data_IF_027322101988
#
_entry.id   IF_027322101988
#
_cell.length_a   1.000
_cell.length_b   1.000
_cell.length_c   1.000
_cell.angle_alpha   90.00
_cell.angle_beta   90.00
_cell.angle_gamma   90.00
#
_symmetry.space_group_name_H-M   'P 1'
#
loop_
_entity.id
_entity.type
_entity.pdbx_description
1 polymer ?
#
# COMPACT_ATOMS: atom_id res chain seq x y z
N UNK A 1 7.56 7.41 5.22
CA UNK A 1 7.39 6.60 3.90
C UNK A 1 6.93 7.44 2.62
N UNK A 2 7.72 6.68 1.42
CA UNK A 2 7.57 7.56 -0.02
C UNK A 2 6.96 6.32 -0.79
N UNK A 3 6.15 6.75 -1.80
CA UNK A 3 5.82 5.92 -3.05
C UNK A 3 6.31 6.28 -3.95
N UNK A 4 6.57 5.39 -5.10
CA UNK A 4 7.28 6.10 -6.84
C UNK A 4 6.37 6.61 -7.17
N UNK A 5 5.05 6.17 -6.89
CA UNK A 5 4.13 6.97 -7.88
C UNK A 5 3.04 7.13 -7.29
N UNK A 6 1.94 8.26 -7.38
CA UNK A 6 0.49 8.79 -7.10
C UNK A 6 -0.50 7.91 -8.30
N UNK A 7 -0.51 7.61 -9.24
CA UNK A 7 -1.68 6.86 -10.11
C UNK A 7 -0.49 5.91 -11.00
N UNK A 8 -1.16 4.79 -11.26
CA UNK A 8 -1.65 3.65 -11.61
C UNK A 8 -2.10 3.29 -12.82
N UNK A 9 -2.06 3.08 -14.07
CA UNK A 9 -3.15 3.43 -15.23
C UNK A 9 -3.27 2.04 -16.09
N UNK A 10 -2.35 1.02 -15.58
CA UNK A 10 -1.53 -0.50 -16.14
C UNK A 10 -1.45 -1.30 -15.45
N UNK A 11 -1.54 -2.64 -16.49
CA UNK A 11 -1.03 -3.72 -15.53
C UNK A 11 -0.02 -4.09 -15.51
N UNK A 12 0.54 -3.54 -16.16
CA UNK A 12 2.34 -3.70 -16.46
C UNK A 12 3.03 -2.67 -15.17
N UNK A 13 2.22 -1.64 -14.48
CA UNK A 13 2.61 -0.43 -13.65
C UNK A 13 2.85 -1.06 -12.22
N UNK A 14 4.25 -0.36 -11.61
CA UNK A 14 4.08 -1.09 -10.14
C UNK A 14 4.30 0.40 -9.69
N UNK A 15 3.66 0.33 -8.16
CA UNK A 15 4.25 1.13 -6.89
C UNK A 15 5.32 0.63 -6.24
N UNK A 16 6.26 1.29 -6.35
CA UNK A 16 7.24 1.01 -5.19
C UNK A 16 7.27 1.29 -4.12
N UNK A 17 7.34 1.19 -3.12
CA UNK A 17 6.81 1.47 -1.49
C UNK A 17 8.59 1.46 -0.91
N UNK A 18 9.29 2.76 -0.47
CA UNK A 18 10.39 3.08 0.34
C UNK A 18 9.67 3.52 1.68
N UNK A 19 10.75 2.81 2.78
CA UNK A 19 10.93 3.14 4.32
C UNK A 19 12.15 3.40 4.64
N UNK A 20 12.53 4.35 5.54
CA UNK A 20 14.02 4.93 5.82
C UNK A 20 13.82 4.35 7.36
N UNK A 21 14.56 3.69 7.55
CA UNK A 21 14.36 3.37 9.50
C UNK A 21 15.88 3.53 9.99
N UNK A 22 15.94 4.10 10.85
CA UNK A 22 16.56 4.97 12.11
C UNK A 22 17.23 4.48 13.10
N UNK A 23 17.86 3.36 12.88
CA UNK A 23 17.84 3.09 14.84
C UNK A 23 19.05 4.09 15.84
N UNK A 24 17.46 5.00 16.50
CA UNK A 24 18.18 5.88 17.24
C UNK A 24 18.28 5.66 18.77
N UNK A 25 19.39 3.85 18.69
CA UNK A 25 19.93 3.57 20.13
C UNK A 25 21.34 3.28 20.19
N UNK A 26 21.58 3.06 20.91
CA UNK A 26 23.35 2.81 21.43
C UNK A 26 23.68 0.97 20.94
N UNK A 27 22.30 0.69 20.67
CA UNK A 27 22.13 -0.74 20.19
C UNK A 27 22.41 -1.29 19.04
N UNK A 28 22.95 -1.91 17.97
CA UNK A 28 23.07 -2.36 16.48
C UNK A 28 21.15 -3.61 17.13
N UNK A 29 20.14 -3.27 16.25
CA UNK A 29 18.97 -4.06 16.27
C UNK A 29 19.17 -4.25 14.40
N UNK A 30 17.69 -5.01 14.39
CA UNK A 30 17.15 -5.89 13.20
C UNK A 30 15.80 -5.71 13.11
N UNK A 31 14.96 -4.33 12.19
CA UNK A 31 14.30 -3.82 12.66
C UNK A 31 12.90 -5.04 11.20
N UNK A 32 11.92 -5.41 11.22
CA UNK A 32 11.47 -5.67 9.77
C UNK A 32 10.47 -4.95 9.97
N UNK A 33 9.82 -4.54 8.78
CA UNK A 33 8.60 -3.98 8.38
C UNK A 33 7.73 -4.61 7.14
N UNK A 34 6.68 -4.43 7.42
CA UNK A 34 5.57 -5.03 6.78
C UNK A 34 4.59 -4.15 6.38
N UNK A 35 4.47 -3.89 5.36
CA UNK A 35 3.68 -2.74 4.95
C UNK A 35 2.11 -3.58 4.80
N UNK A 36 1.09 -2.67 4.89
CA UNK A 36 -0.37 -3.40 4.13
C UNK A 36 -1.01 -2.76 3.20
N UNK A 37 -1.69 -3.29 2.14
CA UNK A 37 -2.29 -2.93 1.44
C UNK A 37 -3.86 -2.61 1.49
N UNK A 38 -4.88 -1.62 1.71
CA UNK A 38 -6.14 -1.56 1.89
C UNK A 38 -6.51 -1.28 0.50
N UNK A 39 -7.98 -1.47 0.65
CA UNK A 39 -8.77 -1.43 -0.72
C UNK A 39 -9.90 -0.20 0.20
N UNK A 40 -10.74 0.74 -0.75
CA UNK A 40 -11.46 1.27 -0.05
C UNK A 40 -13.05 0.65 -0.01
N UNK A 41 -13.35 -0.26 -1.09
CA UNK A 41 -14.52 -0.93 -1.37
C UNK A 41 -14.70 -2.40 -0.93
N UNK A 42 -15.52 -2.69 -0.53
CA UNK A 42 -15.64 -3.72 0.50
C UNK A 42 -16.63 -4.79 -1.34
N UNK A 43 -15.77 -5.67 -1.90
CA UNK A 43 -17.24 -6.15 -3.05
C UNK A 43 -16.96 -7.61 -1.91
N UNK A 44 -18.51 -7.96 -1.53
CA UNK A 44 -18.28 -9.37 -0.90
C UNK A 44 -18.59 -10.21 -1.97
N UNK A 45 -17.44 -10.82 -1.64
CA UNK A 45 -17.19 -12.74 -2.40
C UNK A 45 -17.51 -13.77 -1.61
N UNK A 46 -19.05 -13.45 -1.33
CA UNK A 46 -19.49 -14.48 -0.21
C UNK A 46 -19.71 -15.16 -1.19
N UNK A 47 -19.20 -16.78 -1.64
CA UNK A 47 -19.77 -17.89 -2.51
C UNK A 47 -18.68 -18.08 -3.54
N UNK A 48 -17.71 -17.18 -3.83
CA UNK A 48 -16.91 -17.53 -4.73
C UNK A 48 -15.52 -17.82 -5.32
N UNK A 49 -14.94 -18.07 -3.63
CA UNK A 49 -13.89 -18.22 -3.17
C UNK A 49 -13.01 -16.86 -3.35
N UNK A 50 -11.98 -17.36 -2.06
CA UNK A 50 -11.23 -15.70 -2.19
C UNK A 50 -9.99 -15.25 -3.13
N UNK A 51 -11.27 -14.53 -4.34
CA UNK A 51 -10.87 -14.09 -5.62
C UNK A 51 -10.77 -12.05 -5.22
N UNK A 52 -8.79 -12.20 -5.37
CA UNK A 52 -8.62 -11.16 -5.11
C UNK A 52 -8.83 -10.36 -6.47
N UNK A 53 -9.36 -9.24 -6.36
CA UNK A 53 -9.66 -8.41 -7.59
C UNK A 53 -9.18 -6.80 -7.29
N UNK A 54 -8.54 -6.44 -8.19
CA UNK A 54 -8.06 -4.95 -7.86
C UNK A 54 -9.20 -4.34 -9.25
N UNK A 55 -9.88 -3.24 -8.55
CA UNK A 55 -10.48 -1.95 -9.11
C UNK A 55 -10.07 -0.66 -8.96
N UNK A 56 -10.69 0.23 -10.36
CA UNK A 56 -10.03 1.79 -10.39
C UNK A 56 -10.77 2.48 -8.89
N UNK A 57 -9.63 2.64 -8.47
CA UNK A 57 -9.79 3.06 -6.81
C UNK A 57 -8.55 4.21 -6.28
N UNK A 58 -8.92 4.52 -5.25
CA UNK A 58 -7.91 4.74 -4.38
C UNK A 58 -7.43 3.79 -3.55
N UNK A 59 -6.19 3.08 -3.25
CA UNK A 59 -5.52 2.29 -2.32
C UNK A 59 -4.61 2.77 -1.55
N UNK A 60 -4.84 2.60 -0.57
CA UNK A 60 -3.95 2.91 0.71
C UNK A 60 -2.75 1.56 1.26
N UNK A 61 -1.75 2.66 1.56
CA UNK A 61 -0.25 1.71 1.97
C UNK A 61 -0.07 2.51 2.88
N UNK A 62 -0.10 1.51 4.26
CA UNK A 62 0.07 1.78 5.75
C UNK A 62 1.50 0.76 6.04
N UNK A 63 2.06 1.55 7.08
CA UNK A 63 2.92 0.40 7.74
C UNK A 63 2.95 -0.79 8.56
N UNK A 64 1.72 -0.32 9.35
CA UNK A 64 1.27 -0.91 10.30
C UNK A 64 -0.24 -1.46 10.54
N UNK A 65 -0.83 -1.95 10.41
CA UNK A 65 -2.43 -2.47 10.07
C UNK A 65 -3.55 -1.82 10.92
N UNK A 66 -2.49 -1.03 12.31
CA UNK A 66 -3.35 -0.03 13.62
C UNK A 66 -3.06 1.31 12.90
N UNK A 67 -2.23 1.08 11.74
CA UNK A 67 -1.70 3.17 11.42
C UNK A 67 -3.62 3.26 10.74
N UNK A 68 -3.73 4.55 11.23
CA UNK A 68 -5.25 4.97 11.32
C UNK A 68 -4.94 6.28 10.00
N UNK A 69 -4.81 5.35 8.84
CA UNK A 69 -5.04 6.38 7.78
C UNK A 69 -6.40 6.98 7.04
N UNK A 70 -6.85 7.90 7.44
CA UNK A 70 -7.75 8.99 7.70
C UNK A 70 -7.86 8.97 5.70
N UNK A 71 -8.79 8.09 5.34
CA UNK A 71 -9.01 8.15 3.85
C UNK A 71 -10.48 8.97 3.97
N UNK A 72 -10.99 8.98 4.60
CA UNK A 72 -12.47 9.68 4.34
C UNK A 72 -12.21 10.91 4.89
N UNK A 73 -11.44 11.99 5.62
CA UNK A 73 -10.85 13.55 5.56
C UNK A 73 -9.85 13.76 4.79
N UNK A 74 -9.93 14.51 3.59
CA UNK A 74 -9.33 14.91 3.07
C UNK A 74 -8.23 16.05 3.67
N UNK A 75 -9.49 17.02 4.77
CA UNK A 75 -8.61 17.92 5.06
C UNK A 75 -8.02 17.50 6.89
N UNK A 76 -8.06 15.78 7.11
CA UNK A 76 -7.12 15.34 8.48
C UNK A 76 -5.60 15.82 7.88
N UNK A 77 -4.54 15.91 9.21
CA UNK A 77 -2.99 15.66 8.79
C UNK A 77 -3.17 14.42 8.63
N UNK A 78 -2.44 13.99 7.48
CA UNK A 78 -2.20 12.80 6.62
C UNK A 78 -1.29 11.62 7.06
N UNK A 79 -0.98 11.32 7.92
CA UNK A 79 0.02 10.25 8.74
C UNK A 79 0.65 10.29 8.06
N UNK A 80 1.97 9.89 8.23
CA UNK A 80 3.40 10.11 7.37
C UNK A 80 3.69 8.11 7.72
N UNK A 81 3.26 7.52 7.82
CA UNK A 81 3.57 6.17 7.64
C UNK A 81 1.74 5.77 6.53
N UNK A 82 1.48 6.71 6.07
CA UNK A 82 0.57 6.04 4.88
C UNK A 82 1.07 7.00 3.82
N UNK A 83 0.40 6.04 2.74
CA UNK A 83 1.01 6.85 1.51
C UNK A 83 -0.64 5.98 0.35
N UNK A 84 -0.76 6.86 -0.51
CA UNK A 84 -2.02 6.72 -0.98
C UNK A 84 -1.30 6.76 -2.80
N UNK A 85 -2.07 5.90 -3.54
CA UNK A 85 -2.08 6.05 -4.90
C UNK A 85 -3.46 5.46 -5.74
N UNK A 86 -3.85 6.24 -6.78
CA UNK A 86 -4.99 6.14 -7.62
C UNK A 86 -4.79 4.96 -8.61
N UNK A 87 -5.52 4.04 -8.90
CA UNK A 87 -5.76 2.69 -10.06
C UNK A 87 -6.82 3.65 -10.55
N UNK A 88 -6.16 3.77 -12.00
CA UNK A 88 -7.41 4.13 -13.13
C UNK A 88 -6.72 3.55 -14.30
N UNK A 89 -7.21 2.03 -14.50
CA UNK A 89 -7.02 1.45 -15.87
C UNK A 89 -7.80 1.47 -16.97
N UNK A 90 -9.08 1.79 -16.32
CA UNK A 90 -10.71 1.73 -17.29
C UNK A 90 -11.05 0.55 -17.70
N UNK A 91 -10.38 -0.71 -16.78
CA UNK A 91 -10.71 -2.23 -17.25
C UNK A 91 -11.57 -2.95 -16.26
N UNK A 92 -12.28 -3.56 -16.42
CA UNK A 92 -12.86 -3.62 -14.64
C UNK A 92 -13.15 -5.82 -15.41
N UNK A 93 -12.89 -6.68 -14.61
CA UNK A 93 -12.02 -7.04 -13.67
C UNK A 93 -10.46 -7.34 -14.22
N UNK A 94 -9.84 -6.06 -13.24
CA UNK A 94 -7.98 -6.06 -13.49
C UNK A 94 -7.54 -7.10 -12.80
N UNK A 95 -7.13 -7.70 -12.88
CA UNK A 95 -5.57 -8.47 -12.28
C UNK A 95 -5.85 -9.12 -10.86
N UNK A 96 -4.34 -9.44 -10.66
CA UNK A 96 -4.80 -9.70 -8.54
C UNK A 96 -3.31 -8.60 -8.29
N UNK A 97 -3.56 -8.12 -7.28
CA UNK A 97 -2.10 -7.32 -6.64
C UNK A 97 -1.27 -8.32 -6.05
N UNK A 98 -0.12 -8.27 -6.48
CA UNK A 98 1.21 -9.05 -6.13
C UNK A 98 1.68 -7.91 -5.17
N UNK A 99 2.06 -7.72 -3.52
CA UNK A 99 2.89 -7.49 -3.26
C UNK A 99 4.32 -7.90 -3.22
N UNK A 100 5.48 -7.11 -3.56
CA UNK A 100 6.62 -7.19 -3.76
C UNK A 100 7.20 -7.13 -2.43
N UNK A 101 7.70 -7.17 -2.08
CA UNK A 101 8.95 -6.94 -0.97
C UNK A 101 10.26 -6.79 -0.82
N UNK A 102 10.91 -6.13 -1.92
CA UNK A 102 12.17 -5.74 -2.41
C UNK A 102 12.86 -5.73 -0.84
N UNK A 103 13.59 -6.24 -0.05
CA UNK A 103 14.39 -6.18 1.14
C UNK A 103 15.46 -5.51 0.72
N UNK A 104 15.58 -4.41 0.67
CA UNK A 104 16.84 -3.52 0.26
C UNK A 104 17.76 -3.51 1.79
N UNK A 105 19.25 -4.36 1.91
CA UNK A 105 19.78 -4.85 3.19
C UNK A 105 20.74 -2.97 2.82
N UNK A 106 20.50 -2.50 3.40
CA UNK A 106 21.04 -1.57 3.74
C UNK A 106 22.76 -1.75 4.98
N UNK A 107 23.35 -1.87 4.47
CA UNK A 107 24.78 -2.14 5.09
C UNK A 107 25.80 -1.26 6.53
#
# INVERSE_FOLDING_TARGET
>A
MSISTTNVTSSSDSVNVSVTMTNSGSVAGKETVMPFLTHPVYYPQIGQGLKLMAEDTDYVVAIEPETDCDVYNETAAANPLCATFTLSTGEYPFGSLVAVLEHKHYS
#
